data_IF_263693155018
#
_entry.id   IF_263693155018
#
_cell.length_a   1.000
_cell.length_b   1.000
_cell.length_c   1.000
_cell.angle_alpha   90.00
_cell.angle_beta   90.00
_cell.angle_gamma   90.00
#
_symmetry.space_group_name_H-M   'P 1'
#
loop_
_entity.id
_entity.type
_entity.pdbx_description
1 polymer ?
#
# COMPACT_ATOMS: atom_id res chain seq x y z
N UNK A 1 -16.92 2.16 11.45
CA UNK A 1 -15.80 3.59 11.16
C UNK A 1 -15.13 2.94 9.89
N UNK A 2 -14.28 2.32 10.14
CA UNK A 2 -12.95 1.58 9.26
C UNK A 2 -13.10 1.65 7.80
N UNK A 3 -14.38 1.01 7.35
CA UNK A 3 -14.84 1.09 6.03
C UNK A 3 -14.47 2.23 5.11
N UNK A 4 -14.65 3.70 5.63
CA UNK A 4 -14.97 4.74 4.68
C UNK A 4 -12.76 4.97 4.95
N UNK A 5 -12.79 4.80 6.04
CA UNK A 5 -10.82 5.18 5.76
C UNK A 5 -9.77 4.24 5.11
N UNK A 6 -10.03 3.07 4.75
CA UNK A 6 -9.99 2.01 4.08
C UNK A 6 -10.22 2.40 2.73
N UNK A 7 -11.25 2.86 2.24
CA UNK A 7 -11.81 3.13 1.00
C UNK A 7 -11.16 4.76 0.50
N UNK A 8 -10.94 5.32 1.25
CA UNK A 8 -10.29 6.51 0.89
C UNK A 8 -8.88 5.74 0.70
N UNK A 9 -7.80 4.92 1.80
CA UNK A 9 -6.58 4.03 1.58
C UNK A 9 -7.02 3.95 -0.18
N UNK A 10 -7.15 3.21 0.02
CA UNK A 10 -7.92 2.04 -1.40
C UNK A 10 -7.73 2.76 -2.93
N UNK A 11 -8.19 4.06 -2.71
CA UNK A 11 -8.47 5.22 -4.01
C UNK A 11 -7.35 5.97 -3.82
N UNK A 12 -6.72 6.52 -3.19
CA UNK A 12 -5.49 6.83 -2.82
C UNK A 12 -4.37 6.03 -3.64
N UNK A 13 -4.41 4.67 -2.86
CA UNK A 13 -3.03 3.94 -4.16
C UNK A 13 -3.47 3.75 -5.70
N UNK A 14 -4.81 3.65 -5.52
CA UNK A 14 -5.26 3.88 -7.00
C UNK A 14 -4.85 4.84 -7.96
N UNK A 15 -4.99 6.07 -7.54
CA UNK A 15 -4.72 7.31 -7.72
C UNK A 15 -3.45 7.49 -7.81
N UNK A 16 -2.35 6.60 -6.98
CA UNK A 16 -0.65 6.91 -6.85
C UNK A 16 -0.83 6.33 -8.14
N UNK A 17 -0.98 4.79 -7.89
CA UNK A 17 -0.75 3.79 -9.10
C UNK A 17 -0.77 4.59 -10.42
N UNK A 18 -1.95 5.11 -10.60
CA UNK A 18 -2.11 6.14 -12.12
C UNK A 18 -1.43 7.07 -12.41
N UNK A 19 -0.89 7.75 -11.52
CA UNK A 19 0.09 8.83 -11.57
C UNK A 19 1.59 8.48 -11.21
N UNK A 20 1.54 7.41 -11.17
CA UNK A 20 3.03 6.95 -11.08
C UNK A 20 3.25 5.91 -12.66
N UNK A 21 2.19 6.04 -13.62
CA UNK A 21 1.39 4.78 -14.73
C UNK A 21 1.71 3.57 -14.14
N UNK A 22 1.78 3.11 -13.51
CA UNK A 22 1.83 1.40 -13.11
C UNK A 22 1.07 0.93 -13.17
N UNK A 23 0.95 -0.62 -13.90
CA UNK A 23 -0.68 -1.17 -14.01
C UNK A 23 -1.04 -1.54 -12.31
N UNK A 24 -2.61 -1.25 -12.68
CA UNK A 24 -3.22 -1.48 -11.60
C UNK A 24 -3.99 -2.83 -11.11
N UNK A 25 -4.17 -3.33 -10.06
CA UNK A 25 -4.19 -4.64 -9.60
C UNK A 25 -6.02 -4.62 -9.57
N UNK A 26 -6.00 -6.03 -9.52
CA UNK A 26 -7.25 -5.99 -9.73
C UNK A 26 -8.87 -5.95 -8.03
N UNK A 27 -7.34 -6.31 -7.28
CA UNK A 27 -7.88 -5.99 -5.89
C UNK A 27 -6.94 -5.27 -5.04
N UNK A 28 -7.27 -4.26 -4.35
CA UNK A 28 -6.40 -4.60 -3.21
C UNK A 28 -6.90 -5.23 -1.49
N UNK A 29 -6.25 -5.83 -1.24
CA UNK A 29 -6.86 -6.58 -0.30
C UNK A 29 -6.37 -6.15 1.48
N UNK A 30 -6.71 -5.25 2.19
CA UNK A 30 -6.51 -4.62 3.52
C UNK A 30 -6.71 -6.02 4.39
N UNK A 31 -5.84 -6.13 4.66
CA UNK A 31 -5.49 -7.27 6.35
C UNK A 31 -5.30 -6.84 7.47
N UNK A 32 -6.75 -7.13 8.43
CA UNK A 32 -6.41 -6.66 9.70
C UNK A 32 -5.36 -7.17 10.35
N UNK A 33 -3.60 -6.33 10.83
CA UNK A 33 -2.13 -6.72 11.28
C UNK A 33 -1.59 -6.01 12.34
N UNK A 34 -1.78 -6.95 13.36
CA UNK A 34 -1.00 -6.85 14.51
C UNK A 34 0.51 -6.16 14.68
N UNK A 35 0.61 -5.02 14.32
CA UNK A 35 2.27 -4.68 14.51
C UNK A 35 2.44 -4.37 16.08
N UNK A 36 3.98 -4.10 16.14
CA UNK A 36 4.65 -4.36 17.36
C UNK A 36 4.02 -2.59 18.60
N UNK A 37 3.04 -3.12 19.15
CA UNK A 37 2.39 -2.40 20.26
C UNK A 37 1.20 -1.36 19.74
N UNK A 38 0.81 -1.58 18.02
CA UNK A 38 -0.23 -1.00 17.48
C UNK A 38 -0.95 -2.04 16.82
N UNK A 39 -2.25 -1.50 16.44
CA UNK A 39 -3.16 -2.21 15.67
C UNK A 39 -3.36 -1.67 14.22
N UNK A 40 -3.51 -2.43 13.06
CA UNK A 40 -4.13 -1.76 11.98
C UNK A 40 -4.13 -2.43 10.41
N UNK A 41 -4.03 -2.38 9.21
CA UNK A 41 -4.03 -3.03 8.39
C UNK A 41 -3.02 -2.57 7.49
N UNK A 42 -2.52 -3.94 6.74
CA UNK A 42 -1.48 -3.98 5.88
C UNK A 42 -2.18 -4.34 4.10
N UNK A 43 -1.08 -4.07 3.18
CA UNK A 43 -1.45 -4.81 2.71
C UNK A 43 -0.35 -4.73 1.23
N UNK A 44 -0.35 -6.18 0.61
CA UNK A 44 0.95 -6.69 0.00
C UNK A 44 0.90 -5.94 -1.99
N UNK A 45 -0.12 -5.15 -1.82
CA UNK A 45 -0.73 -4.58 -3.03
C UNK A 45 0.52 -4.26 -3.81
N UNK A 46 1.59 -3.63 -3.25
CA UNK A 46 2.71 -3.79 -4.30
C UNK A 46 3.59 -4.76 -4.61
N UNK A 47 3.17 -5.65 -4.08
CA UNK A 47 3.99 -6.53 -4.83
C UNK A 47 3.33 -7.36 -6.04
N UNK A 48 1.98 -7.42 -6.17
CA UNK A 48 0.90 -7.53 -7.15
C UNK A 48 1.46 -6.54 -8.29
N UNK A 49 1.76 -5.25 -7.89
CA UNK A 49 1.87 -3.93 -9.05
C UNK A 49 3.09 -4.56 -9.38
N UNK A 50 4.11 -4.75 -8.87
CA UNK A 50 5.44 -5.45 -9.03
C UNK A 50 5.66 -6.58 -10.10
N UNK A 51 4.97 -7.12 -9.73
CA UNK A 51 4.94 -8.89 -10.42
C UNK A 51 3.92 -8.24 -11.93
N UNK A 52 3.30 -7.34 -12.03
CA UNK A 52 2.95 -6.81 -13.16
C UNK A 52 3.49 -6.88 -14.01
N UNK A 53 4.52 -5.60 -13.42
CA UNK A 53 5.51 -4.94 -14.32
C UNK A 53 6.82 -6.43 -14.49
N UNK A 54 6.73 -7.18 -13.46
CA UNK A 54 8.00 -7.89 -14.06
C UNK A 54 7.33 -9.21 -15.20
N UNK A 55 6.12 -9.15 -15.81
CA UNK A 55 5.42 -9.99 -16.65
C UNK A 55 6.11 -9.18 -18.46
N UNK A 56 6.13 -7.68 -17.99
CA UNK A 56 6.47 -7.27 -19.35
C UNK A 56 7.99 -6.91 -19.30
N UNK A 57 8.49 -6.60 -18.44
CA UNK A 57 10.29 -6.36 -18.33
C UNK A 57 10.80 -7.33 -17.41
N UNK A 58 11.34 -8.43 -17.45
CA UNK A 58 11.58 -9.65 -17.05
C UNK A 58 12.82 -9.76 -16.04
N UNK A 59 13.40 -8.19 -16.57
CA UNK A 59 14.93 -7.75 -15.83
C UNK A 59 14.80 -7.55 -14.19
N UNK A 60 13.02 -7.05 -13.98
CA UNK A 60 12.88 -6.34 -12.63
C UNK A 60 12.83 -7.15 -11.82
N UNK A 61 13.37 -7.33 -10.44
CA UNK A 61 13.25 -7.78 -9.37
C UNK A 61 12.26 -7.27 -8.64
N UNK A 62 11.15 -7.92 -8.39
CA UNK A 62 10.18 -7.97 -7.43
C UNK A 62 10.04 -7.36 -6.57
N UNK A 63 11.08 -8.18 -5.77
CA UNK A 63 10.76 -7.64 -3.88
C UNK A 63 11.40 -5.71 -3.81
N UNK A 64 12.66 -5.64 -4.62
CA UNK A 64 13.00 -4.29 -4.47
C UNK A 64 12.09 -3.31 -5.43
N UNK A 65 11.30 -3.69 -6.45
CA UNK A 65 10.54 -2.85 -7.13
C UNK A 65 9.10 -2.22 -6.20
N UNK A 66 8.71 -3.79 -5.42
CA UNK A 66 7.75 -3.76 -4.86
C UNK A 66 7.96 -2.59 -3.43
N UNK A 67 9.39 -2.98 -3.25
CA UNK A 67 9.58 -1.54 -2.09
C UNK A 67 9.96 -0.27 -2.87
N UNK A 68 10.51 -0.11 -3.66
CA UNK A 68 10.36 1.49 -4.47
C UNK A 68 8.67 1.53 -4.21
N UNK A 69 7.68 0.81 -4.98
CA UNK A 69 6.20 1.20 -4.95
C UNK A 69 5.53 1.67 -4.12
N UNK A 70 5.91 0.91 -3.06
CA UNK A 70 5.77 1.06 -1.31
C UNK A 70 6.00 2.31 -1.02
N UNK A 71 6.92 2.90 -0.89
CA UNK A 71 7.99 4.19 -0.28
C UNK A 71 7.02 5.42 -1.30
N UNK A 72 6.92 5.12 -2.45
CA UNK A 72 6.44 6.08 -3.55
C UNK A 72 5.24 6.62 -3.30
N UNK A 73 3.98 5.91 -2.66
CA UNK A 73 2.78 5.44 -2.12
C UNK A 73 2.48 5.97 -0.79
N UNK A 74 3.81 6.18 0.15
CA UNK A 74 3.48 6.47 1.48
C UNK A 74 2.92 7.97 1.45
N UNK A 75 3.29 9.33 0.72
CA UNK A 75 3.00 10.38 0.51
C UNK A 75 1.76 10.35 -0.08
N UNK A 76 0.92 9.71 -0.31
CA UNK A 76 -0.39 9.52 -1.24
C UNK A 76 -1.32 9.22 0.20
N UNK A 77 -0.80 8.28 1.01
CA UNK A 77 -1.78 7.93 1.95
C UNK A 77 -1.70 8.94 4.12
N UNK A 78 -0.51 9.82 3.51
CA UNK A 78 0.07 10.25 5.13
C UNK A 78 -1.16 11.10 5.43
N UNK A 79 -2.04 11.38 4.33
CA UNK A 79 -2.59 12.78 4.42
C UNK A 79 -4.50 12.05 4.75
N UNK A 80 -4.81 10.70 4.73
CA UNK A 80 -5.60 10.21 4.95
C UNK A 80 -6.36 10.36 6.68
N UNK A 81 -7.26 10.83 6.98
CA UNK A 81 -7.90 10.80 8.41
C UNK A 81 -8.26 9.47 9.09
N UNK A 82 -8.06 8.91 10.09
CA UNK A 82 -7.80 7.77 10.95
C UNK A 82 -6.94 6.85 10.89
N UNK A 83 -6.16 7.27 10.10
CA UNK A 83 -4.85 6.51 10.50
C UNK A 83 -4.07 7.27 11.05
N UNK A 84 -3.22 6.39 12.09
CA UNK A 84 -1.94 7.42 12.90
C UNK A 84 -0.76 7.51 12.49
N UNK A 85 0.03 6.67 11.59
CA UNK A 85 0.67 6.27 10.95
C UNK A 85 0.85 5.56 9.59
N UNK A 86 1.48 5.87 8.97
CA UNK A 86 1.74 4.81 7.82
C UNK A 86 3.19 4.69 7.15
N UNK A 87 3.50 3.50 6.87
CA UNK A 87 4.91 2.82 6.73
C UNK A 87 4.93 1.86 5.48
N UNK A 88 5.71 1.87 4.81
CA UNK A 88 6.11 1.38 3.75
C UNK A 88 7.36 0.31 4.24
N UNK A 89 6.77 -1.06 4.58
CA UNK A 89 7.83 -2.17 5.26
C UNK A 89 8.09 -3.17 3.97
N UNK A 90 9.32 -3.19 3.58
CA UNK A 90 9.75 -4.66 2.26
C UNK A 90 8.48 -4.83 1.16
N UNK A 91 7.66 -3.56 0.85
CA UNK A 91 6.94 -3.58 -0.11
C UNK A 91 5.52 -4.23 -0.02
N UNK A 92 5.05 -4.07 1.45
CA UNK A 92 3.47 -4.28 2.36
C UNK A 92 3.45 -2.28 2.77
N UNK A 93 2.52 -1.91 2.47
CA UNK A 93 1.78 -0.73 3.40
C UNK A 93 0.79 -1.19 4.65
N UNK A 94 1.44 -0.70 5.19
CA UNK A 94 1.16 -0.72 6.91
C UNK A 94 0.47 0.71 6.91
N UNK A 95 -0.97 0.46 7.65
CA UNK A 95 -1.77 1.57 8.04
C UNK A 95 -2.02 1.07 9.86
N UNK A 96 -1.67 2.04 10.37
CA UNK A 96 -1.36 2.06 11.81
C UNK A 96 -2.72 3.02 12.42
N UNK A 97 -3.43 2.01 13.55
CA UNK A 97 -4.67 2.53 13.78
C UNK A 97 -4.41 3.41 15.35
N UNK A 98 -4.78 4.31 15.48
CA UNK A 98 -4.55 4.51 17.29
C UNK A 98 -6.02 4.19 18.25
N UNK A 99 -5.66 3.01 18.94
CA UNK A 99 -6.85 2.64 19.38
C UNK A 99 -6.99 3.22 21.26
N UNK A 100 -6.41 4.50 21.50
CA UNK A 100 -6.33 5.09 23.00
C UNK A 100 -7.52 6.11 22.44
#
# INVERSE_FOLDING_TARGET
MFTQELHQATEAVHNGLKRLNLPEPETIDWLPTPFEGDWGYGTAVCFKVAALEAKIDRSLKVPQRAHEIATLLLDDLENIEGFDRVEAVKGYLNLHINTS
#
